data_IF_209662836018
#
_entry.id   IF_209662836018
#
_cell.length_a   1.000
_cell.length_b   1.000
_cell.length_c   1.000
_cell.angle_alpha   90.00
_cell.angle_beta   90.00
_cell.angle_gamma   90.00
#
_symmetry.space_group_name_H-M   'P 1'
#
loop_
_entity.id
_entity.type
_entity.pdbx_description
1 polymer ?
#
# COMPACT_ATOMS: atom_id res chain seq x y z
N UNK A 1 -12.02 13.02 -5.04
CA UNK A 1 -10.87 12.44 -5.35
C UNK A 1 -11.22 10.82 -6.53
N UNK A 2 -10.49 11.02 -8.06
CA UNK A 2 -11.38 10.22 -8.87
C UNK A 2 -10.98 8.57 -8.39
N UNK A 3 -11.74 7.87 -8.52
CA UNK A 3 -11.62 6.28 -8.10
C UNK A 3 -10.19 6.05 -9.38
N UNK A 4 -9.47 5.38 -8.84
CA UNK A 4 -8.18 4.61 -9.83
C UNK A 4 -8.70 3.44 -10.54
N UNK A 5 -9.17 3.33 -11.81
CA UNK A 5 -9.68 2.09 -12.34
C UNK A 5 -8.54 0.99 -13.01
N UNK A 6 -7.38 1.46 -12.69
CA UNK A 6 -6.54 0.28 -12.99
C UNK A 6 -6.46 -1.08 -11.96
N UNK A 7 -5.71 -2.14 -12.13
CA UNK A 7 -5.47 -3.13 -11.26
C UNK A 7 -4.05 -3.49 -10.33
N UNK A 8 -3.08 -2.54 -11.09
CA UNK A 8 -1.73 -2.60 -10.43
C UNK A 8 -1.76 -1.02 -10.27
N UNK A 9 -0.99 -0.29 -9.17
CA UNK A 9 -0.75 1.20 -8.98
C UNK A 9 0.83 0.81 -8.80
N UNK A 10 1.66 1.55 -9.16
CA UNK A 10 2.83 1.84 -8.87
C UNK A 10 3.48 3.05 -8.29
N UNK A 11 3.58 3.49 -7.43
CA UNK A 11 3.73 4.18 -6.91
C UNK A 11 5.55 4.83 -6.89
N UNK A 12 5.90 4.93 -8.38
CA UNK A 12 7.74 5.67 -8.55
C UNK A 12 7.57 7.27 -8.17
N UNK A 13 8.62 7.37 -7.37
CA UNK A 13 9.39 9.10 -7.41
C UNK A 13 8.53 9.83 -6.99
N UNK A 14 7.26 10.19 -6.04
CA UNK A 14 7.30 11.55 -5.42
C UNK A 14 6.33 11.44 -4.41
N UNK A 15 7.71 10.95 -3.08
CA UNK A 15 7.25 11.43 -1.89
C UNK A 15 5.81 11.42 -1.29
N UNK A 16 5.03 9.51 -1.59
CA UNK A 16 3.64 9.36 -1.30
C UNK A 16 4.54 10.03 0.20
N UNK A 17 3.67 10.94 1.19
CA UNK A 17 3.96 10.77 3.06
C UNK A 17 3.03 10.14 3.02
N UNK A 18 3.29 9.50 4.27
CA UNK A 18 2.73 8.41 4.87
C UNK A 18 1.34 8.12 4.90
N UNK A 19 0.81 9.77 4.85
CA UNK A 19 -0.95 10.11 4.55
C UNK A 19 -1.41 10.02 3.13
N UNK A 20 -0.78 9.73 2.30
CA UNK A 20 -1.40 9.41 1.13
C UNK A 20 -1.57 7.85 0.93
N UNK A 21 -0.40 7.03 1.23
CA UNK A 21 -0.12 5.57 1.40
C UNK A 21 -2.01 5.17 2.28
N UNK A 22 -1.52 5.39 3.34
CA UNK A 22 -2.70 5.50 4.65
C UNK A 22 -3.96 6.05 3.81
N UNK A 23 -4.27 6.82 3.45
CA UNK A 23 -5.81 7.04 2.67
C UNK A 23 -5.92 6.39 1.88
N UNK A 24 -5.44 6.30 0.52
CA UNK A 24 -5.46 5.22 -0.44
C UNK A 24 -5.72 3.72 -0.04
N UNK A 25 -4.31 3.58 1.39
CA UNK A 25 -5.38 1.96 1.96
C UNK A 25 -6.35 1.51 2.14
N UNK A 26 -6.85 2.79 3.10
CA UNK A 26 -8.21 2.41 3.87
C UNK A 26 -9.31 3.00 2.69
N UNK A 27 -9.07 3.84 2.00
CA UNK A 27 -10.08 3.96 0.42
C UNK A 27 -10.40 2.81 0.26
N UNK A 28 -8.77 2.40 -0.63
CA UNK A 28 -9.47 0.46 -0.71
C UNK A 28 -10.07 -0.55 0.01
N UNK A 29 -9.41 -0.37 1.43
CA UNK A 29 -10.20 -1.65 2.46
C UNK A 29 -11.63 -1.35 2.54
N UNK A 30 -12.21 0.24 2.15
CA UNK A 30 -13.61 0.51 1.75
C UNK A 30 -14.25 0.40 1.16
N UNK A 31 -13.46 -0.54 -0.29
CA UNK A 31 -14.51 -0.81 -1.90
C UNK A 31 -14.27 -0.06 -2.44
N UNK A 32 -13.43 1.01 -2.37
CA UNK A 32 -13.19 2.00 -3.90
C UNK A 32 -12.37 1.57 -4.28
N UNK A 33 -12.14 1.73 -5.32
CA UNK A 33 -10.77 1.35 -6.49
C UNK A 33 -11.25 -0.08 -6.43
N UNK A 34 -12.50 -0.56 -6.94
CA UNK A 34 -13.11 -2.24 -7.40
C UNK A 34 -11.95 -2.97 -7.80
N UNK A 35 -10.94 -2.62 -9.14
CA UNK A 35 -10.11 -3.05 -9.70
C UNK A 35 -9.10 -3.33 -9.08
N UNK A 36 -8.07 -2.77 -8.88
CA UNK A 36 -7.18 -2.44 -8.05
C UNK A 36 -6.78 -4.32 -7.27
N UNK A 37 -5.78 -4.69 -7.12
CA UNK A 37 -5.51 -5.84 -6.96
C UNK A 37 -3.91 -5.58 -6.31
N UNK A 38 -3.11 -5.18 -6.89
CA UNK A 38 -1.76 -4.56 -6.08
C UNK A 38 -1.76 -3.24 -5.95
N UNK A 39 -0.75 -2.62 -5.13
CA UNK A 39 -0.10 -1.31 -5.19
C UNK A 39 1.54 -1.83 -4.64
N UNK A 40 2.76 -1.11 -5.54
CA UNK A 40 3.91 -1.74 -5.28
C UNK A 40 4.39 0.12 -5.08
N UNK A 41 4.89 0.45 -3.75
CA UNK A 41 5.36 1.52 -3.49
C UNK A 41 7.28 1.52 -2.87
N UNK A 42 8.16 2.46 -4.26
CA UNK A 42 9.24 2.78 -3.60
C UNK A 42 9.58 4.35 -3.22
N UNK A 43 9.78 3.63 -1.91
CA UNK A 43 9.97 4.62 -0.98
C UNK A 43 11.62 4.77 0.16
N UNK A 44 12.06 5.71 0.31
CA UNK A 44 13.40 5.82 1.09
C UNK A 44 12.71 5.99 2.47
N UNK A 45 12.81 4.90 3.56
CA UNK A 45 11.91 5.03 4.65
C UNK A 45 13.25 6.15 5.39
N UNK A 46 12.29 6.69 6.65
CA UNK A 46 13.10 7.77 7.75
C UNK A 46 12.67 9.32 7.31
N UNK A 47 13.29 9.29 5.65
CA UNK A 47 12.95 10.81 5.32
C UNK A 47 11.22 11.11 4.74
N UNK A 48 10.33 10.36 4.42
CA UNK A 48 9.27 10.33 3.67
C UNK A 48 7.76 9.47 4.35
N UNK A 49 7.94 8.25 4.58
CA UNK A 49 7.51 7.22 5.75
C UNK A 49 7.99 7.07 6.97
N UNK A 50 7.22 7.65 7.89
CA UNK A 50 7.06 7.38 9.02
C UNK A 50 6.39 6.15 9.57
N UNK A 51 7.28 4.69 9.07
CA UNK A 51 6.14 3.32 9.46
C UNK A 51 5.34 3.22 10.62
N UNK A 52 5.88 3.91 11.64
CA UNK A 52 5.29 3.95 13.08
C UNK A 52 3.79 4.35 12.35
N UNK A 53 3.98 5.36 12.22
CA UNK A 53 2.09 6.49 11.97
C UNK A 53 1.52 5.71 10.71
N UNK A 54 2.21 4.91 9.77
CA UNK A 54 1.52 3.94 9.10
C UNK A 54 0.75 2.90 9.73
N UNK A 55 1.35 1.90 10.90
CA UNK A 55 0.95 0.77 11.31
C UNK A 55 -0.04 1.43 12.59
N UNK A 56 -0.01 2.74 13.02
CA UNK A 56 -0.84 3.25 14.06
C UNK A 56 -2.00 3.16 13.05
N UNK A 57 -2.43 3.99 12.11
CA UNK A 57 -2.99 4.13 11.51
C UNK A 57 -4.25 2.98 10.66
N UNK A 58 -3.28 2.22 9.97
CA UNK A 58 -3.94 1.17 9.20
C UNK A 58 -4.28 -0.25 9.98
N UNK A 59 -3.62 0.26 11.32
CA UNK A 59 -3.81 -0.96 12.41
C UNK A 59 -3.76 -2.32 11.98
N UNK A 60 -2.58 -3.28 11.64
CA UNK A 60 -2.30 -4.39 10.30
C UNK A 60 -2.34 -5.13 11.44
N UNK A 61 -2.95 -6.54 11.54
CA UNK A 61 -2.79 -7.53 12.41
C UNK A 61 -1.51 -8.26 11.87
N UNK A 62 -0.87 -8.84 12.87
CA UNK A 62 0.37 -9.37 12.61
C UNK A 62 0.61 -10.22 11.75
N UNK A 63 1.58 -10.01 11.09
CA UNK A 63 1.65 -11.02 9.94
C UNK A 63 1.76 -12.73 10.12
N UNK A 64 0.56 -13.24 9.61
CA UNK A 64 0.44 -14.22 9.69
C UNK A 64 0.88 -15.31 8.25
N UNK A 65 2.46 -16.07 8.39
CA UNK A 65 3.19 -16.55 7.16
C UNK A 65 1.98 -17.76 6.72
N UNK A 66 1.07 -18.40 7.29
CA UNK A 66 0.35 -19.21 6.55
C UNK A 66 -0.89 -18.59 5.66
N UNK A 67 -1.13 -17.31 5.89
CA UNK A 67 -1.91 -16.61 5.30
C UNK A 67 -1.52 -15.81 3.59
N UNK A 68 -0.04 -16.10 3.94
CA UNK A 68 0.85 -15.53 2.62
C UNK A 68 0.50 -16.44 1.12
N UNK A 69 -0.28 -15.78 0.25
CA UNK A 69 -0.01 -16.58 -1.24
C UNK A 69 1.01 -17.47 -1.43
N UNK A 70 1.01 -18.50 -1.91
CA UNK A 70 2.41 -19.30 -2.86
C UNK A 70 3.33 -18.53 -3.74
N UNK A 71 2.41 -17.76 -4.30
CA UNK A 71 3.04 -17.06 -5.40
C UNK A 71 2.93 -15.46 -5.31
N UNK A 72 3.11 -15.04 -3.97
CA UNK A 72 3.07 -13.42 -3.84
C UNK A 72 4.89 -13.12 -4.87
N UNK A 73 4.41 -13.12 -6.01
CA UNK A 73 5.96 -13.02 -6.75
C UNK A 73 5.78 -10.92 -6.47
N UNK A 74 7.57 -11.34 -6.05
CA UNK A 74 7.90 -9.76 -5.87
C UNK A 74 9.52 -9.75 -7.02
N UNK A 75 8.96 -9.34 -7.99
CA UNK A 75 10.59 -8.80 -8.66
C UNK A 75 11.15 -7.66 -7.80
N UNK A 76 12.16 -8.06 -6.99
CA UNK A 76 13.08 -7.38 -6.97
C UNK A 76 13.52 -6.37 -8.47
N UNK A 77 13.43 -5.63 -7.82
CA UNK A 77 14.07 -4.35 -8.96
C UNK A 77 15.93 -3.90 -8.39
#
# INVERSE_FOLDING_TARGET
MMNFQGEHLVMHKALPHHTSITYFVNSWMKGNHKNLKSIISYNRCGWHINIDIVLDDLKPEKWDETKRPRYFEYTSV
#
